data_IF_397954775690
#
_entry.id   IF_397954775690
#
_cell.length_a   1.000
_cell.length_b   1.000
_cell.length_c   1.000
_cell.angle_alpha   90.00
_cell.angle_beta   90.00
_cell.angle_gamma   90.00
#
_symmetry.space_group_name_H-M   'P 1'
#
loop_
_entity.id
_entity.type
_entity.pdbx_description
1 polymer ?
#
# COMPACT_ATOMS: atom_id res chain seq x y z
N UNK A 1 -5.11 11.25 11.43
CA UNK A 1 -4.01 12.16 11.70
C UNK A 1 -2.99 12.15 12.89
N UNK A 2 -3.67 11.30 13.98
CA UNK A 2 -2.68 10.72 15.04
C UNK A 2 -1.35 10.27 14.24
N UNK A 3 -1.62 9.37 13.24
CA UNK A 3 -0.69 8.01 12.34
C UNK A 3 0.72 9.54 11.89
N UNK A 4 -0.06 10.53 11.63
CA UNK A 4 0.73 11.01 10.86
C UNK A 4 1.63 11.90 11.39
N UNK A 5 0.96 12.12 12.70
CA UNK A 5 1.61 12.83 14.06
C UNK A 5 2.78 11.95 14.53
N UNK A 6 2.22 10.86 14.68
CA UNK A 6 3.39 9.21 14.90
C UNK A 6 4.49 9.66 14.20
N UNK A 7 4.68 9.11 12.93
CA UNK A 7 5.51 9.02 12.32
C UNK A 7 6.46 10.57 12.41
N UNK A 8 5.96 11.81 11.83
CA UNK A 8 6.65 13.00 12.30
C UNK A 8 7.51 12.96 13.61
N UNK A 9 6.86 12.23 14.90
CA UNK A 9 7.35 12.48 16.29
C UNK A 9 8.45 11.32 16.60
N UNK A 10 8.82 10.03 15.34
CA UNK A 10 9.24 9.03 16.06
C UNK A 10 10.52 8.67 14.85
N UNK A 11 10.25 9.45 13.21
CA UNK A 11 11.56 9.32 12.03
C UNK A 11 11.90 10.81 11.49
N UNK A 12 10.98 11.51 12.22
CA UNK A 12 12.46 13.18 12.02
C UNK A 12 12.77 13.51 12.96
N UNK A 13 13.61 14.60 12.61
CA UNK A 13 14.78 15.51 13.79
C UNK A 13 14.32 16.33 14.64
N UNK A 14 15.14 16.77 15.69
CA UNK A 14 14.94 18.19 16.83
C UNK A 14 14.61 19.18 15.56
N UNK A 15 14.90 19.39 14.21
CA UNK A 15 14.10 20.41 13.07
C UNK A 15 12.93 20.45 12.83
N UNK A 16 11.84 19.09 12.83
CA UNK A 16 10.60 18.81 12.86
C UNK A 16 9.60 19.25 14.05
N UNK A 17 10.12 20.37 14.58
CA UNK A 17 8.71 20.63 16.08
C UNK A 17 7.93 20.63 15.38
N UNK A 18 6.85 20.50 16.39
CA UNK A 18 5.07 20.39 16.09
C UNK A 18 5.16 22.18 15.94
N UNK A 19 5.79 22.65 16.76
CA UNK A 19 5.22 24.36 16.54
C UNK A 19 5.72 24.99 15.27
N UNK A 20 6.71 24.26 14.74
CA UNK A 20 7.28 25.06 13.38
C UNK A 20 6.78 24.33 12.44
N UNK A 21 6.24 23.22 12.51
CA UNK A 21 5.52 22.27 11.33
C UNK A 21 4.34 23.27 11.25
N UNK A 22 3.76 23.55 12.37
CA UNK A 22 2.16 24.02 12.62
C UNK A 22 2.27 25.53 11.95
N UNK A 23 3.44 26.00 11.99
CA UNK A 23 3.42 27.51 11.02
C UNK A 23 3.43 27.20 9.45
N UNK A 24 3.61 26.13 9.17
CA UNK A 24 3.96 25.89 7.16
C UNK A 24 3.16 25.10 7.06
N UNK A 25 2.69 24.08 8.21
CA UNK A 25 2.23 22.31 7.95
C UNK A 25 0.50 22.57 8.54
N UNK A 26 0.24 23.76 8.97
CA UNK A 26 -0.95 24.00 9.84
C UNK A 26 -2.36 23.40 8.75
N UNK A 27 -2.67 22.47 8.09
CA UNK A 27 -3.38 22.22 7.28
C UNK A 27 -3.05 20.53 6.88
N UNK A 28 -4.56 19.97 6.77
CA UNK A 28 -4.28 18.33 6.28
C UNK A 28 -3.38 18.31 5.56
N UNK A 29 -2.94 19.17 4.07
CA UNK A 29 -2.03 18.86 3.16
C UNK A 29 -2.87 18.56 2.27
N UNK A 30 -4.07 17.91 1.94
CA UNK A 30 -4.73 17.42 0.54
C UNK A 30 -6.16 18.63 0.71
N UNK A 31 -6.37 18.59 -0.52
CA UNK A 31 -7.63 19.11 -1.19
C UNK A 31 -8.25 18.65 -1.99
N UNK A 32 -9.76 18.36 -1.38
CA UNK A 32 -11.02 17.71 -2.09
C UNK A 32 -10.95 18.46 -3.55
N UNK A 33 -11.09 18.01 -4.80
CA UNK A 33 -11.55 18.13 -6.67
C UNK A 33 -12.42 17.83 -6.66
N UNK A 34 -13.63 17.79 -7.35
CA UNK A 34 -14.09 17.46 -8.03
C UNK A 34 -14.23 17.52 -9.53
N UNK A 35 -14.01 16.32 -9.70
CA UNK A 35 -14.23 16.52 -12.08
C UNK A 35 -15.29 16.92 -12.74
N UNK A 36 -16.55 16.05 -11.95
CA UNK A 36 -17.82 16.28 -12.10
C UNK A 36 -18.79 15.96 -11.35
N UNK A 37 -19.85 16.14 -11.90
CA UNK A 37 -21.14 16.16 -10.95
C UNK A 37 -21.31 14.64 -10.57
N UNK A 38 -20.95 14.27 -9.26
CA UNK A 38 -21.06 13.31 -8.72
C UNK A 38 -22.96 12.65 -8.35
N UNK A 39 -23.64 11.69 -8.67
CA UNK A 39 -24.95 11.90 -8.42
C UNK A 39 -25.02 10.22 -8.34
N UNK A 40 -26.28 10.04 -7.24
CA UNK A 40 -26.16 9.07 -6.70
C UNK A 40 -26.92 7.42 -7.86
N UNK A 41 -27.45 8.26 -9.02
CA UNK A 41 -27.40 7.12 -9.91
C UNK A 41 -26.07 6.68 -10.99
N UNK A 42 -24.57 7.11 -10.71
CA UNK A 42 -23.96 6.89 -11.55
C UNK A 42 -23.04 5.74 -10.63
N UNK A 43 -22.62 4.69 -11.72
CA UNK A 43 -21.71 3.70 -11.39
C UNK A 43 -20.65 4.23 -10.34
N UNK A 44 -20.00 3.03 -9.69
CA UNK A 44 -19.36 3.59 -8.58
C UNK A 44 -17.77 4.01 -9.55
N UNK A 45 -17.50 3.48 -10.52
CA UNK A 45 -16.44 3.68 -10.71
C UNK A 45 -16.47 5.51 -11.53
N UNK A 46 -17.64 5.68 -12.26
CA UNK A 46 -17.69 7.25 -12.10
C UNK A 46 -17.55 7.93 -11.38
N UNK A 47 -18.49 7.82 -10.17
CA UNK A 47 -18.52 8.40 -8.96
C UNK A 47 -16.99 8.65 -8.12
N UNK A 48 -16.68 7.41 -8.17
CA UNK A 48 -15.34 7.03 -7.17
C UNK A 48 -14.31 7.81 -8.45
N UNK A 49 -14.18 8.15 -9.38
CA UNK A 49 -13.07 8.63 -10.71
C UNK A 49 -13.21 10.39 -9.99
N UNK A 50 -14.42 10.84 -10.09
CA UNK A 50 -14.92 12.01 -10.19
C UNK A 50 -14.41 12.92 -8.96
N UNK A 51 -14.23 12.00 -7.26
CA UNK A 51 -13.74 12.15 -6.40
C UNK A 51 -12.48 12.67 -6.68
N UNK A 52 -11.71 13.06 -5.83
CA UNK A 52 -10.10 13.51 -6.34
C UNK A 52 -9.71 14.09 -4.89
N UNK A 53 -8.27 13.76 -4.69
CA UNK A 53 -7.51 14.41 -3.72
C UNK A 53 -6.43 15.05 -4.05
N UNK A 54 -6.07 16.12 -4.20
CA UNK A 54 -5.06 17.05 -4.93
C UNK A 54 -4.07 17.41 -3.53
N UNK A 55 -2.72 17.25 -3.97
CA UNK A 55 -1.71 17.79 -2.56
C UNK A 55 -2.17 19.75 -3.07
N UNK A 56 -2.53 20.06 -1.26
CA UNK A 56 -1.90 21.32 -1.17
C UNK A 56 -0.80 21.76 -1.20
N UNK A 57 -0.53 22.92 -2.43
CA UNK A 57 0.47 23.86 -2.01
C UNK A 57 0.81 25.26 -1.56
N UNK A 58 1.92 25.50 -1.02
CA UNK A 58 1.90 26.85 -0.56
C UNK A 58 2.25 27.69 -2.14
N UNK A 59 2.35 29.18 -1.67
CA UNK A 59 2.56 30.07 -2.94
C UNK A 59 4.13 29.58 -3.88
N UNK A 60 4.77 29.13 -3.47
CA UNK A 60 5.93 28.86 -3.98
C UNK A 60 5.81 27.55 -5.19
N UNK A 61 4.56 26.81 -4.59
CA UNK A 61 4.43 25.45 -5.20
C UNK A 61 4.52 24.34 -4.60
N UNK A 62 5.25 24.39 -3.51
CA UNK A 62 5.58 23.18 -2.64
C UNK A 62 4.45 22.96 -1.75
N UNK A 63 4.52 21.55 -2.03
CA UNK A 63 3.67 21.11 -1.53
C UNK A 63 3.35 21.20 0.50
N UNK A 64 2.46 21.13 1.00
CA UNK A 64 2.39 21.32 2.57
C UNK A 64 1.54 20.66 2.86
N UNK A 65 1.31 20.50 4.54
CA UNK A 65 0.73 19.91 5.46
C UNK A 65 0.59 19.05 5.75
N UNK A 66 0.29 18.34 6.65
CA UNK A 66 0.43 17.38 7.39
C UNK A 66 0.68 16.14 6.71
N UNK A 67 -0.22 16.00 5.79
CA UNK A 67 -0.10 14.72 4.18
C UNK A 67 1.46 14.95 4.05
N UNK A 68 2.01 16.00 3.67
CA UNK A 68 3.46 16.22 3.03
C UNK A 68 4.18 15.83 3.95
N UNK A 69 4.41 15.97 5.38
CA UNK A 69 4.89 15.53 6.27
C UNK A 69 5.56 13.93 6.88
N UNK A 70 4.24 13.49 6.81
CA UNK A 70 3.94 11.75 6.79
C UNK A 70 4.60 11.60 4.99
N UNK A 71 4.29 11.77 4.27
CA UNK A 71 4.94 11.28 3.22
C UNK A 71 6.16 10.82 2.92
N UNK A 72 7.29 12.28 3.36
CA UNK A 72 8.58 12.23 3.79
C UNK A 72 9.17 11.38 4.80
N UNK A 73 8.74 11.33 5.52
CA UNK A 73 8.96 10.21 6.72
C UNK A 73 8.39 8.56 6.59
N UNK A 74 7.54 8.41 5.89
CA UNK A 74 6.72 7.11 5.57
C UNK A 74 7.70 6.50 4.68
N UNK A 75 8.05 4.94 5.10
CA UNK A 75 8.58 3.99 4.65
C UNK A 75 7.95 2.73 3.81
N UNK A 76 8.48 2.14 2.44
CA UNK A 76 7.59 0.96 2.75
C UNK A 76 8.00 0.14 3.91
N UNK A 77 6.58 -0.71 3.70
CA UNK A 77 6.59 -1.52 5.28
C UNK A 77 6.91 -3.09 4.50
N UNK A 78 8.06 -3.61 5.18
CA UNK A 78 8.70 -4.87 4.68
C UNK A 78 7.40 -5.91 4.28
N UNK A 79 7.62 -6.96 3.05
CA UNK A 79 7.18 -7.88 2.70
C UNK A 79 7.18 -9.06 4.06
N UNK A 80 6.11 -9.52 4.65
CA UNK A 80 6.08 -10.39 5.52
C UNK A 80 5.99 -11.81 5.00
N UNK A 81 6.10 -13.03 5.27
CA UNK A 81 6.07 -14.28 5.08
C UNK A 81 6.68 -15.04 5.95
N UNK A 82 6.67 -16.95 5.56
CA UNK A 82 6.95 -17.64 5.83
C UNK A 82 8.37 -18.15 5.77
N UNK A 83 9.81 -17.90 6.76
CA UNK A 83 10.94 -18.81 7.12
C UNK A 83 10.64 -20.02 7.62
N UNK A 84 11.47 -20.87 6.40
CA UNK A 84 11.88 -22.33 6.65
C UNK A 84 13.33 -22.31 6.74
N UNK A 85 13.55 -23.37 8.24
CA UNK A 85 15.18 -23.18 8.66
C UNK A 85 15.11 -24.72 8.51
N UNK A 86 15.73 -25.36 7.56
CA UNK A 86 16.26 -27.12 8.21
C UNK A 86 17.79 -27.00 9.24
N UNK A 87 17.17 -27.62 10.32
CA UNK A 87 18.07 -27.50 11.40
C UNK A 87 19.23 -28.80 11.01
N UNK A 88 20.70 -29.00 11.03
CA UNK A 88 21.72 -30.19 11.26
C UNK A 88 20.72 -31.28 11.79
N UNK A 89 20.64 -32.66 11.44
CA UNK A 89 20.42 -33.51 11.95
C UNK A 89 18.67 -34.27 12.32
N UNK A 90 18.09 -33.36 11.91
CA UNK A 90 16.81 -33.69 11.91
C UNK A 90 16.00 -33.11 10.93
N UNK A 91 14.81 -33.88 10.10
CA UNK A 91 14.27 -33.30 9.39
C UNK A 91 12.94 -31.97 9.55
N UNK A 92 13.10 -31.71 10.86
CA UNK A 92 12.23 -30.74 11.34
C UNK A 92 12.35 -29.15 10.63
N UNK A 93 11.66 -28.49 10.09
CA UNK A 93 11.61 -27.45 9.06
C UNK A 93 11.03 -26.40 10.39
N UNK A 94 11.37 -25.44 10.98
CA UNK A 94 10.69 -24.72 11.63
C UNK A 94 10.21 -23.04 10.55
N UNK A 95 8.55 -23.48 10.85
CA UNK A 95 7.96 -22.10 10.18
C UNK A 95 7.68 -21.25 11.21
N UNK A 96 8.49 -19.86 11.23
CA UNK A 96 8.46 -18.82 11.83
C UNK A 96 7.65 -17.61 10.59
N UNK A 97 7.00 -16.85 11.70
CA UNK A 97 6.72 -15.57 10.97
C UNK A 97 7.74 -14.75 10.89
N UNK A 98 8.10 -14.18 9.49
CA UNK A 98 9.46 -12.93 9.10
C UNK A 98 9.22 -12.21 8.26
N UNK A 99 9.96 -10.66 8.28
CA UNK A 99 10.43 -10.01 7.31
C UNK A 99 10.77 -10.64 6.50
N UNK A 100 10.45 -10.81 4.67
CA UNK A 100 11.20 -11.45 4.41
C UNK A 100 12.41 -10.28 3.28
N UNK A 101 11.34 -9.55 2.84
CA UNK A 101 12.23 -8.17 2.37
C UNK A 101 12.24 -7.00 2.69
N UNK A 102 13.11 -5.94 2.88
CA UNK A 102 12.52 -4.84 3.79
C UNK A 102 12.58 -3.90 2.62
N UNK A 103 11.58 -3.47 2.76
CA UNK A 103 11.56 -1.84 2.01
C UNK A 103 12.92 -1.13 1.73
N UNK A 104 12.93 -0.44 0.69
CA UNK A 104 14.25 0.42 0.57
C UNK A 104 14.42 1.66 1.57
N UNK A 105 14.97 2.35 2.29
CA UNK A 105 14.90 3.18 2.93
C UNK A 105 15.45 4.63 2.50
N UNK A 106 14.72 5.02 1.68
CA UNK A 106 14.67 6.41 0.55
C UNK A 106 12.78 6.86 0.72
N UNK A 107 12.97 8.08 0.92
CA UNK A 107 12.12 9.11 0.95
C UNK A 107 11.17 8.72 -0.54
N UNK A 108 9.51 8.38 -0.30
CA UNK A 108 8.66 8.06 -0.96
C UNK A 108 9.17 9.09 -2.37
N UNK A 109 8.53 9.02 -3.74
CA UNK A 109 8.06 9.79 -4.84
C UNK A 109 7.10 11.19 -4.05
N UNK A 110 7.43 12.00 -4.95
CA UNK A 110 6.38 12.93 -4.74
C UNK A 110 5.08 12.88 -5.10
N UNK A 111 3.78 13.27 -4.12
CA UNK A 111 2.69 12.55 -4.61
C UNK A 111 2.15 13.70 -5.69
N UNK A 112 1.55 12.66 -7.25
CA UNK A 112 0.78 13.83 -7.96
C UNK A 112 0.20 15.01 -8.10
N UNK A 113 0.99 16.15 -8.51
CA UNK A 113 -0.15 17.48 -8.13
C UNK A 113 -1.51 17.20 -8.84
N UNK A 114 -1.10 16.48 -10.36
CA UNK A 114 -2.81 15.86 -10.73
C UNK A 114 -3.50 15.47 -9.23
N UNK A 115 -3.25 14.86 -8.56
CA UNK A 115 -4.00 13.94 -7.29
C UNK A 115 -4.45 12.99 -7.61
N UNK A 116 -5.21 12.13 -6.28
CA UNK A 116 -5.66 10.77 -6.82
C UNK A 116 -6.77 10.55 -7.04
N UNK A 117 -7.50 9.73 -7.39
CA UNK A 117 -9.16 9.59 -7.54
C UNK A 117 -9.41 8.55 -5.96
N UNK A 118 -10.72 8.63 -5.71
CA UNK A 118 -11.02 7.83 -4.90
C UNK A 118 -11.37 6.38 -5.22
N UNK A 119 -11.07 5.70 -6.45
CA UNK A 119 -11.17 4.94 -7.83
C UNK A 119 -9.58 4.47 -7.36
N UNK A 120 -8.71 5.01 -8.00
CA UNK A 120 -7.10 4.87 -7.03
C UNK A 120 -6.91 3.94 -6.46
N UNK A 121 -6.76 4.78 -4.96
CA UNK A 121 -7.20 4.40 -4.31
C UNK A 121 -7.61 3.20 -3.28
N UNK A 122 -9.03 2.75 -4.02
CA UNK A 122 -9.83 1.78 -3.40
C UNK A 122 -9.03 0.52 -4.46
N UNK A 123 -8.71 0.66 -5.64
CA UNK A 123 -8.05 -0.28 -6.61
C UNK A 123 -6.76 -1.15 -5.80
N UNK A 124 -6.17 0.36 -5.30
CA UNK A 124 -4.62 -0.30 -4.58
C UNK A 124 -5.03 -0.95 -2.79
N UNK A 125 -6.36 -1.03 -2.78
CA UNK A 125 -6.05 -1.78 -1.09
C UNK A 125 -7.06 -2.62 -1.10
N UNK A 126 -6.00 -4.40 -0.85
CA UNK A 126 -6.69 -5.37 -0.77
C UNK A 126 -7.92 -6.12 -0.41
N UNK A 127 -7.94 -5.56 1.10
CA UNK A 127 -9.57 -5.34 1.53
C UNK A 127 -10.66 -5.22 0.44
N UNK A 128 -10.71 -4.64 -0.47
CA UNK A 128 -11.28 -3.71 -1.64
C UNK A 128 -11.39 -4.84 -2.87
N UNK A 129 -10.59 -5.89 -2.75
CA UNK A 129 -10.75 -6.64 -4.22
C UNK A 129 -11.96 -7.04 -4.15
N UNK A 130 -12.39 -8.24 -3.60
CA UNK A 130 -13.66 -8.85 -3.89
C UNK A 130 -15.06 -7.99 -3.81
N UNK A 131 -15.09 -6.15 -2.97
CA UNK A 131 -16.07 -5.52 -3.52
C UNK A 131 -15.79 -5.46 -4.19
N UNK A 132 -14.86 -4.80 -5.03
CA UNK A 132 -14.76 -3.91 -6.24
C UNK A 132 -14.88 -5.19 -7.72
N UNK A 133 -14.64 -6.54 -7.64
CA UNK A 133 -15.16 -7.40 -8.40
C UNK A 133 -16.92 -7.21 -9.00
N UNK A 134 -17.23 -7.14 -7.39
CA UNK A 134 -18.98 -7.23 -7.32
C UNK A 134 -19.28 -5.78 -8.54
N UNK A 135 -18.67 -5.09 -8.58
CA UNK A 135 -19.17 -3.68 -9.34
C UNK A 135 -17.87 -4.07 -11.04
N UNK A 136 -17.44 -4.86 -11.04
CA UNK A 136 -16.81 -5.17 -12.11
C UNK A 136 -15.52 -4.41 -12.39
N UNK A 137 -14.99 -3.83 -11.12
CA UNK A 137 -13.79 -2.99 -11.15
C UNK A 137 -12.27 -3.62 -10.76
N UNK A 138 -11.17 -4.16 -11.69
CA UNK A 138 -10.23 -4.72 -11.30
C UNK A 138 -9.16 -3.76 -10.43
N UNK A 139 -8.37 -4.80 -9.63
CA UNK A 139 -6.98 -3.83 -8.35
C UNK A 139 -6.17 -4.00 -9.55
N UNK A 140 -5.70 -2.72 -9.05
CA UNK A 140 -3.73 -2.34 -9.15
C UNK A 140 -3.18 -3.28 -8.48
N UNK A 141 -3.33 -4.96 -8.14
CA UNK A 141 -2.79 -5.50 -7.48
C UNK A 141 -2.47 -6.97 -7.36
N UNK A 142 -1.44 -7.59 -7.37
CA UNK A 142 -1.36 -8.93 -7.69
C UNK A 142 -1.36 -9.70 -6.69
N UNK A 143 -2.24 -10.57 -6.28
CA UNK A 143 -2.09 -11.24 -4.80
C UNK A 143 -0.42 -12.50 -5.32
N UNK A 144 0.36 -12.51 -3.90
CA UNK A 144 1.63 -13.31 -4.11
C UNK A 144 1.65 -14.03 -2.70
N UNK A 145 2.65 -15.14 -2.61
CA UNK A 145 2.93 -15.99 -1.54
C UNK A 145 3.97 -15.69 -1.69
N UNK A 146 5.16 -14.88 -0.43
CA UNK A 146 6.05 -15.62 -0.16
C UNK A 146 6.75 -16.30 0.63
N UNK A 147 7.82 -16.69 0.48
CA UNK A 147 8.14 -17.88 1.57
C UNK A 147 9.59 -17.61 1.37
N UNK A 148 10.49 -18.05 2.70
CA UNK A 148 12.19 -18.00 2.65
C UNK A 148 12.69 -19.08 2.90
N UNK A 149 13.59 -19.96 2.18
CA UNK A 149 14.51 -21.47 2.68
C UNK A 149 15.51 -21.20 3.18
N UNK A 150 16.18 -21.32 4.28
CA UNK A 150 17.29 -21.64 4.35
C UNK A 150 17.99 -23.33 4.19
N UNK A 151 18.57 -23.78 2.90
CA UNK A 151 19.01 -25.03 3.34
C UNK A 151 20.09 -25.46 4.43
N UNK A 152 20.97 -24.49 4.52
CA UNK A 152 22.32 -24.99 5.64
C UNK A 152 22.19 -23.35 6.50
N UNK A 153 23.28 -23.59 7.11
CA UNK A 153 23.26 -22.53 8.28
C UNK A 153 24.27 -21.56 7.50
N UNK A 154 25.15 -21.95 6.56
CA UNK A 154 25.79 -21.07 5.88
C UNK A 154 25.10 -20.95 4.77
N UNK A 155 24.42 -20.91 3.83
CA UNK A 155 23.84 -20.84 3.13
C UNK A 155 23.20 -19.56 3.05
N UNK A 156 22.94 -18.66 1.92
CA UNK A 156 22.22 -17.23 1.81
C UNK A 156 20.83 -17.86 1.98
N UNK A 157 19.50 -17.47 2.22
CA UNK A 157 18.43 -18.18 2.56
C UNK A 157 17.68 -18.05 1.04
N UNK A 158 16.92 -18.48 -0.06
CA UNK A 158 16.28 -18.43 -1.25
C UNK A 158 14.95 -17.58 -0.60
N UNK A 159 15.19 -16.83 -1.04
CA UNK A 159 13.42 -16.04 -1.23
C UNK A 159 12.97 -17.01 -2.78
N UNK A 160 11.64 -16.91 -2.15
CA UNK A 160 10.36 -17.04 -3.10
C UNK A 160 9.18 -16.31 -2.96
N UNK A 161 9.01 -15.99 -4.40
CA UNK A 161 7.72 -15.22 -4.23
C UNK A 161 6.57 -16.04 -5.63
N UNK A 162 5.87 -16.23 -5.26
CA UNK A 162 4.92 -16.96 -6.15
C UNK A 162 3.48 -15.76 -6.11
N UNK A 163 3.82 -15.72 -7.83
CA UNK A 163 2.21 -15.07 -7.65
C UNK A 163 1.51 -15.61 -8.33
N UNK A 164 -0.10 -14.97 -7.67
CA UNK A 164 -0.89 -16.23 -8.11
C UNK A 164 -1.66 -15.94 -9.18
N UNK A 165 -2.68 -16.90 -9.94
CA UNK A 165 -3.22 -16.47 -11.44
C UNK A 165 -4.02 -15.37 -11.47
N UNK A 166 -3.64 -14.13 -12.27
CA UNK A 166 -4.07 -13.04 -12.70
C UNK A 166 -4.19 -12.93 -14.21
N UNK A 167 -5.02 -11.72 -14.54
CA UNK A 167 -4.68 -11.53 -15.98
C UNK A 167 -3.28 -10.78 -16.45
N UNK A 168 -3.56 -11.31 -17.47
CA UNK A 168 -1.98 -10.98 -18.19
C UNK A 168 -1.29 -9.66 -18.35
N UNK A 169 -2.10 -8.45 -18.52
CA UNK A 169 -2.20 -6.97 -18.42
C UNK A 169 -1.52 -6.87 -16.91
N UNK A 170 -2.28 -7.05 -15.86
CA UNK A 170 -1.56 -6.96 -14.54
C UNK A 170 -0.16 -7.24 -14.01
N UNK A 171 -0.17 -8.86 -14.68
CA UNK A 171 1.49 -9.42 -14.44
C UNK A 171 2.38 -9.00 -15.06
N UNK A 172 1.58 -8.62 -16.34
CA UNK A 172 2.79 -7.83 -17.00
C UNK A 172 3.49 -6.45 -16.58
N UNK A 173 2.30 -5.61 -15.63
CA UNK A 173 2.63 -4.63 -15.17
C UNK A 173 2.97 -4.85 -13.75
N UNK A 174 2.60 -6.10 -13.29
CA UNK A 174 3.61 -6.40 -12.03
C UNK A 174 5.48 -6.32 -12.18
N UNK A 175 5.31 -7.15 -13.40
CA UNK A 175 6.78 -7.56 -13.91
C UNK A 175 7.32 -6.48 -14.58
N UNK A 176 7.04 -5.36 -15.02
CA UNK A 176 7.64 -4.25 -15.09
C UNK A 176 8.19 -3.23 -14.33
N UNK A 177 7.65 -3.77 -12.87
CA UNK A 177 8.28 -3.37 -11.87
C UNK A 177 9.72 -4.33 -11.23
N UNK A 178 9.58 -5.13 -11.36
CA UNK A 178 10.35 -5.95 -10.53
C UNK A 178 12.02 -5.58 -11.29
N UNK A 179 13.23 -5.28 -10.56
CA UNK A 179 14.02 -5.19 -11.34
C UNK A 179 15.37 -5.81 -10.56
N UNK A 180 16.30 -6.46 -10.63
CA UNK A 180 17.57 -6.50 -10.33
C UNK A 180 18.69 -6.04 -10.69
N UNK A 181 20.09 -6.22 -9.69
CA UNK A 181 20.96 -5.77 -10.06
C UNK A 181 21.60 -6.28 -11.20
N UNK A 182 22.34 -5.88 -12.47
CA UNK A 182 23.20 -7.16 -13.35
C UNK A 182 24.25 -8.03 -13.08
N UNK A 183 24.45 -7.52 -11.82
CA UNK A 183 25.44 -8.58 -10.50
C UNK A 183 25.08 -9.81 -10.38
N UNK A 184 23.29 -9.96 -10.06
CA UNK A 184 22.53 -10.81 -9.07
C UNK A 184 21.71 -11.49 -10.90
N UNK A 185 21.42 -10.84 -11.54
CA UNK A 185 20.53 -11.25 -12.35
C UNK A 185 20.34 -12.61 -12.75
N UNK A 186 21.65 -13.17 -12.78
CA UNK A 186 21.90 -14.73 -13.45
C UNK A 186 21.63 -15.74 -12.03
N UNK A 187 21.58 -15.68 -10.84
CA UNK A 187 21.08 -16.28 -9.49
C UNK A 187 19.24 -16.11 -9.70
N UNK A 188 18.58 -15.41 -10.26
CA UNK A 188 17.28 -14.72 -10.32
C UNK A 188 16.47 -16.22 -11.17
N UNK A 189 15.85 -16.92 -10.34
CA UNK A 189 15.18 -17.50 -11.30
C UNK A 189 13.81 -17.42 -11.57
N UNK A 190 13.26 -17.17 -12.85
CA UNK A 190 11.96 -17.10 -13.06
C UNK A 190 11.33 -18.37 -13.68
N UNK A 191 9.58 -18.46 -13.23
CA UNK A 191 9.01 -19.79 -13.61
C UNK A 191 7.81 -19.53 -14.11
N UNK A 192 7.37 -19.15 -14.76
CA UNK A 192 6.29 -19.23 -15.18
C UNK A 192 5.25 -20.26 -15.51
N UNK A 193 4.10 -20.16 -14.57
CA UNK A 193 2.68 -21.09 -14.61
C UNK A 193 1.77 -19.95 -15.19
N UNK A 194 0.34 -21.16 -15.54
CA UNK A 194 -0.82 -20.66 -16.39
C UNK A 194 -1.21 -19.71 -15.31
N UNK A 195 -1.29 -18.50 -16.00
CA UNK A 195 -1.88 -17.39 -15.18
C UNK A 195 -1.14 -16.55 -14.06
N UNK A 196 0.67 -17.50 -13.55
CA UNK A 196 0.76 -16.85 -12.52
C UNK A 196 2.60 -16.78 -12.94
N UNK A 197 3.28 -16.05 -12.01
CA UNK A 197 4.87 -16.18 -12.03
C UNK A 197 5.40 -16.66 -10.70
N UNK A 198 6.41 -17.36 -10.76
CA UNK A 198 7.32 -17.77 -9.68
C UNK A 198 9.03 -17.14 -9.87
N UNK A 199 9.32 -16.41 -8.49
CA UNK A 199 10.64 -15.22 -8.49
C UNK A 199 11.27 -16.44 -7.16
N UNK A 200 12.26 -17.35 -7.73
CA UNK A 200 13.23 -17.15 -6.98
C UNK A 200 14.27 -16.77 -7.06
N UNK A 201 15.50 -16.32 -5.61
CA UNK A 201 16.80 -15.68 -5.75
C UNK A 201 17.21 -15.55 -4.42
N UNK A 202 18.54 -15.82 -4.04
CA UNK A 202 19.25 -15.64 -2.36
C UNK A 202 18.76 -14.17 -2.00
N UNK A 203 18.12 -14.06 -0.75
CA UNK A 203 18.53 -12.97 0.01
C UNK A 203 19.82 -12.66 0.30
N UNK A 204 20.52 -12.03 -0.30
CA UNK A 204 22.47 -11.82 0.26
C UNK A 204 22.67 -10.40 -0.96
N UNK A 205 23.55 -9.40 -0.22
CA UNK A 205 24.07 -8.41 -0.42
C UNK A 205 24.60 -8.35 -2.06
N UNK A 206 24.82 -9.67 -2.83
CA UNK A 206 25.28 -9.60 -3.53
C UNK A 206 24.07 -9.78 -5.35
N UNK A 207 22.72 -9.97 -4.87
CA UNK A 207 21.90 -9.76 -5.31
C UNK A 207 20.46 -8.59 -4.82
N UNK A 208 20.92 -7.51 -4.95
CA UNK A 208 19.88 -6.48 -4.82
C UNK A 208 19.03 -6.10 -5.82
N UNK A 209 17.70 -6.44 -5.70
CA UNK A 209 16.47 -6.39 -6.44
C UNK A 209 15.56 -5.54 -5.66
N UNK A 210 14.50 -4.82 -6.59
CA UNK A 210 13.59 -4.02 -6.29
C UNK A 210 12.39 -4.97 -6.54
N UNK A 211 11.48 -4.92 -5.34
CA UNK A 211 10.32 -5.65 -5.65
C UNK A 211 9.54 -4.46 -5.29
N UNK A 212 8.17 -4.52 -5.99
CA UNK A 212 7.09 -3.42 -5.86
C UNK A 212 6.35 -3.15 -4.99
N UNK A 213 6.12 -2.19 -3.92
CA UNK A 213 5.41 -2.38 -2.53
C UNK A 213 4.26 -3.46 -2.14
N UNK A 214 4.11 -3.69 -1.54
CA UNK A 214 3.47 -4.98 -0.86
C UNK A 214 2.71 -4.12 0.53
N UNK A 215 1.18 -4.80 0.59
CA UNK A 215 0.82 -4.88 1.62
C UNK A 215 0.20 -5.89 1.95
N UNK A 216 0.83 -6.71 3.21
CA UNK A 216 0.78 -8.03 3.73
C UNK A 216 -0.71 -7.60 4.99
N UNK A 217 -1.93 -8.05 4.26
CA UNK A 217 -2.69 -8.37 5.58
C UNK A 217 -2.61 -9.11 5.88
N UNK A 218 -2.06 -10.32 6.16
CA UNK A 218 -1.98 -11.92 6.71
C UNK A 218 -0.45 -12.62 6.22
N UNK A 219 -0.19 -13.47 7.13
CA UNK A 219 0.82 -14.24 7.10
C UNK A 219 0.82 -15.20 5.51
N UNK A 220 0.00 -15.79 4.57
CA UNK A 220 -0.21 -16.31 3.58
C UNK A 220 -0.24 -15.72 2.40
N UNK A 221 -0.97 -14.36 2.29
CA UNK A 221 -0.69 -13.26 0.86
C UNK A 221 -0.21 -11.90 1.51
N UNK A 222 0.54 -11.78 0.44
CA UNK A 222 1.22 -10.44 0.08
C UNK A 222 0.44 -10.19 -1.05
N UNK A 223 -0.11 -8.50 -1.16
CA UNK A 223 -0.27 -8.26 -2.59
C UNK A 223 0.77 -6.93 -3.11
N UNK A 224 1.30 -7.09 -4.30
CA UNK A 224 1.83 -6.52 -5.00
C UNK A 224 1.70 -5.43 -5.55
N UNK A 225 1.99 -3.98 -5.55
CA UNK A 225 1.42 -3.31 -6.47
C UNK A 225 1.78 -3.54 -8.10
N UNK A 226 0.83 -2.78 -8.46
CA UNK A 226 0.95 -3.06 -10.09
C UNK A 226 1.34 -1.68 -10.65
N UNK A 227 1.35 -0.50 -10.00
CA UNK A 227 1.60 0.85 -10.09
C UNK A 227 2.52 1.42 -9.64
N UNK A 228 3.63 1.93 -10.81
CA UNK A 228 5.08 2.80 -10.26
C UNK A 228 4.32 3.36 -8.93
N UNK A 229 3.65 4.11 -8.10
CA UNK A 229 3.64 5.24 -7.27
C UNK A 229 4.10 4.42 -5.93
N UNK A 230 4.35 5.13 -4.99
CA UNK A 230 5.02 5.08 -3.70
C UNK A 230 3.80 5.48 -2.86
N UNK A 231 2.65 4.86 -2.67
CA UNK A 231 1.84 4.71 -1.12
C UNK A 231 1.33 3.49 -0.87
N UNK A 232 2.00 3.75 0.59
CA UNK A 232 1.99 2.08 1.51
C UNK A 232 0.34 1.94 1.85
N UNK A 233 -0.31 1.15 2.94
CA UNK A 233 -1.69 1.19 2.93
C UNK A 233 -2.26 1.74 3.63
N UNK A 234 -1.10 2.91 4.09
CA UNK A 234 -1.63 3.98 5.07
C UNK A 234 -1.78 4.78 4.96
N UNK A 235 -1.04 5.15 3.72
CA UNK A 235 -1.28 6.15 2.56
C UNK A 235 -2.34 6.29 2.11
N UNK A 236 -2.70 4.99 1.33
CA UNK A 236 -4.01 5.09 0.72
C UNK A 236 -5.23 5.08 1.71
N UNK A 237 -5.40 4.44 2.72
CA UNK A 237 -6.59 4.74 3.48
C UNK A 237 -6.67 6.18 4.24
N UNK A 238 -5.31 6.71 4.19
CA UNK A 238 -5.57 8.28 4.20
C UNK A 238 -6.11 8.90 3.49
N UNK A 239 -6.02 8.84 1.99
CA UNK A 239 -6.16 9.69 1.18
C UNK A 239 -7.83 9.30 0.62
N UNK A 240 -7.93 8.09 0.91
CA UNK A 240 -9.37 7.42 0.69
C UNK A 240 -10.14 7.96 1.88
N UNK A 241 -10.11 8.35 3.14
CA UNK A 241 -10.59 9.29 4.16
C UNK A 241 -11.02 10.29 4.02
N UNK A 242 -9.54 10.95 3.50
CA UNK A 242 -9.99 12.56 3.20
C UNK A 242 -10.74 12.76 2.10
N UNK A 243 -11.01 11.79 0.98
CA UNK A 243 -11.95 12.05 0.05
C UNK A 243 -13.27 11.94 0.87
N UNK A 244 -13.51 10.53 1.69
CA UNK A 244 -15.00 10.16 1.89
C UNK A 244 -15.23 11.60 2.65
N UNK A 245 -14.42 11.68 3.72
CA UNK A 245 -14.71 12.58 4.66
C UNK A 245 -15.33 13.86 4.12
N UNK A 246 -14.57 14.68 3.57
CA UNK A 246 -14.24 15.92 3.00
C UNK A 246 -15.60 16.06 1.73
N UNK A 247 -15.67 14.95 1.26
CA UNK A 247 -17.55 14.39 0.01
C UNK A 247 -18.46 14.84 1.18
N UNK A 248 -18.62 13.80 2.39
CA UNK A 248 -19.51 14.10 3.29
C UNK A 248 -19.82 15.61 4.18
N UNK A 249 -18.52 16.12 4.29
CA UNK A 249 -18.69 17.33 4.94
C UNK A 249 -19.21 18.47 4.04
N UNK A 250 -18.57 18.48 2.68
CA UNK A 250 -18.63 19.91 1.86
C UNK A 250 -19.52 19.67 0.68
N UNK A 251 -20.51 18.54 0.43
CA UNK A 251 -21.20 18.15 -0.05
C UNK A 251 -22.32 17.14 0.40
N UNK A 252 -23.14 17.85 1.84
CA UNK A 252 -23.78 17.22 2.36
C UNK A 252 -25.07 16.60 1.92
N UNK A 253 -25.87 17.40 0.86
CA UNK A 253 -27.27 17.50 0.31
C UNK A 253 -26.18 16.11 -1.04
N UNK A 254 -25.45 15.82 -1.38
CA UNK A 254 -24.90 14.63 -2.60
C UNK A 254 -25.03 13.50 -1.64
N UNK A 255 -24.22 13.77 -0.52
CA UNK A 255 -23.47 12.54 0.27
C UNK A 255 -25.09 11.51 0.76
N UNK A 256 -25.50 12.81 1.57
CA UNK A 256 -27.27 12.19 1.97
C UNK A 256 -27.87 11.60 0.60
N UNK A 257 -28.31 12.21 -0.94
CA UNK A 257 -28.74 11.33 -1.62
C UNK A 257 -28.11 10.10 -2.07
N UNK A 258 -26.58 9.93 -1.86
CA UNK A 258 -26.48 8.70 -1.75
C UNK A 258 -26.11 7.69 -0.86
N UNK A 259 -26.68 7.78 0.39
CA UNK A 259 -26.99 7.26 1.07
C UNK A 259 -28.15 6.36 1.09
N UNK A 260 -29.48 7.98 0.93
CA UNK A 260 -30.75 7.68 0.77
C UNK A 260 -31.03 6.27 -0.78
N UNK A 261 -29.98 6.49 -1.54
CA UNK A 261 -30.68 5.57 -2.82
C UNK A 261 -29.67 4.01 -2.42
N UNK A 262 -28.69 3.97 -0.90
CA UNK A 262 -27.71 2.86 -0.81
C UNK A 262 -26.90 3.16 -2.51
N UNK A 263 -26.39 3.75 -2.92
CA UNK A 263 -25.70 4.01 -4.20
C UNK A 263 -24.16 3.05 -3.77
N UNK A 264 -23.83 2.64 -5.08
CA UNK A 264 -22.51 2.08 -4.80
C UNK A 264 -21.49 2.92 -4.41
N UNK A 265 -20.73 4.09 -4.88
CA UNK A 265 -20.04 4.77 -3.69
C UNK A 265 -20.49 4.51 -2.41
N UNK A 266 -21.87 5.18 -2.14
CA UNK A 266 -21.85 4.84 -0.37
C UNK A 266 -21.72 3.74 0.44
N UNK A 267 -22.22 2.37 -0.41
CA UNK A 267 -21.40 1.19 0.21
C UNK A 267 -20.36 0.74 0.02
N UNK A 268 -19.54 1.11 -0.99
CA UNK A 268 -17.81 1.22 -0.95
C UNK A 268 -17.24 2.28 0.43
N UNK A 269 -17.86 3.72 0.28
CA UNK A 269 -17.11 4.15 1.39
C UNK A 269 -17.68 3.36 2.95
N UNK A 270 -18.79 3.08 3.03
CA UNK A 270 -18.70 2.14 4.49
C UNK A 270 -18.03 0.60 4.41
N UNK A 271 -17.78 -0.22 3.41
CA UNK A 271 -16.51 -1.04 3.54
C UNK A 271 -15.28 -0.34 3.66
N UNK A 272 -14.94 0.56 3.24
CA UNK A 272 -13.72 1.77 3.28
C UNK A 272 -14.06 1.93 4.55
N UNK A 273 -14.68 2.58 5.46
CA UNK A 273 -14.65 2.64 6.89
C UNK A 273 -14.48 1.25 7.77
N UNK A 274 -15.61 0.05 7.24
CA UNK A 274 -15.22 -1.04 8.28
C UNK A 274 -13.67 -1.77 8.38
N UNK A 275 -13.18 -1.26 7.32
CA UNK A 275 -11.65 -1.88 6.66
C UNK A 275 -10.51 -0.88 7.71
N UNK A 276 -10.32 0.23 7.49
CA UNK A 276 -9.93 1.44 8.56
C UNK A 276 -9.82 1.36 9.75
N UNK A 277 -11.39 0.81 10.41
CA UNK A 277 -11.43 0.77 11.81
C UNK A 277 -10.45 -0.90 12.26
N UNK A 278 -10.46 -1.39 11.46
CA UNK A 278 -9.58 -2.79 11.34
C UNK A 278 -7.83 -2.40 11.63
N UNK A 279 -7.96 -2.10 10.34
CA UNK A 279 -6.50 -2.15 10.17
C UNK A 279 -5.35 -0.58 9.91
N UNK A 280 -6.09 0.72 10.37
CA UNK A 280 -5.58 1.83 11.02
C UNK A 280 -4.85 1.71 12.33
N UNK A 281 -5.08 1.10 13.22
CA UNK A 281 -4.79 0.61 14.68
C UNK A 281 -3.79 0.26 14.68
N UNK A 282 -3.65 -1.15 14.00
CA UNK A 282 -2.49 -2.01 13.40
C UNK A 282 -1.56 -1.25 12.83
N UNK A 283 -1.21 -0.91 11.62
CA UNK A 283 -0.47 0.09 11.29
C UNK A 283 0.02 1.21 11.78
N UNK A 284 -0.91 1.89 13.03
CA UNK A 284 -0.51 2.81 13.70
C UNK A 284 0.44 2.16 14.61
N UNK A 285 0.02 1.08 15.81
CA UNK A 285 1.09 0.16 16.55
C UNK A 285 2.20 -0.35 15.92
N UNK A 286 1.95 -0.84 14.92
CA UNK A 286 3.23 -1.74 13.99
C UNK A 286 4.13 -0.32 13.51
N UNK A 287 3.93 1.16 13.23
CA UNK A 287 4.97 2.04 13.23
C UNK A 287 5.68 2.72 14.26
N UNK A 288 4.45 2.48 15.61
CA UNK A 288 5.27 2.91 16.98
C UNK A 288 5.97 1.72 18.04
N UNK A 289 5.66 0.49 17.39
CA UNK A 289 6.80 -0.24 18.41
C UNK A 289 7.87 -0.82 16.83
N UNK A 290 7.97 -0.25 16.35
CA UNK A 290 8.66 -0.89 14.91
C UNK A 290 8.70 -2.31 14.80
N UNK A 291 7.15 -2.94 14.40
CA UNK A 291 6.92 -4.27 13.84
C UNK A 291 6.14 -4.14 13.13
N UNK A 292 5.76 -5.43 12.82
CA UNK A 292 4.71 -5.81 11.66
C UNK A 292 3.66 -6.75 12.56
N UNK A 293 2.76 -6.43 12.94
CA UNK A 293 1.42 -7.04 12.96
C UNK A 293 0.80 -7.65 11.87
N UNK A 294 0.78 -8.72 11.59
CA UNK A 294 -0.41 -9.57 11.48
C UNK A 294 -1.23 -10.88 11.78
N UNK A 295 -2.13 -10.33 11.72
CA UNK A 295 -3.27 -11.37 12.51
C UNK A 295 -3.28 -12.89 11.94
N UNK A 296 -2.72 -13.94 12.81
CA UNK A 296 -2.95 -15.50 12.20
C UNK A 296 -4.20 -15.91 11.61
N UNK A 297 -3.95 -16.05 10.71
CA UNK A 297 -4.84 -16.62 9.60
C UNK A 297 -5.98 -18.02 10.31
#
# INVERSE_FOLDING_TARGET
MSMALCEVLFKQSADSRLEKLRDIHGCHGLTLSLANAVKSTDTLEESAQALRAKPQTASDGSARGTFEVWRKSSREWPIVGRYYQTMPGSYTQTMMPQALLTGADVEPDRYSSAGRTLLDVLKGLPHMVEFLQIYGIFPDLVRATCTAQRPSQDADPMLNILVHPTPAPLLNSFMDLVSFAPRGVHRVIVSDFPQGVGLTFPHGLDTPGQIPWAICPDLENAWLATRKESLNEFGLLYVALHIAGNFARYYPDKWLAHIEASSPLALAIDRLTEITFERAPLLLVGELSQRCFVPAS
#
